data_IF_991729872891
#
_entry.id   IF_991729872891
#
_cell.length_a   1.000
_cell.length_b   1.000
_cell.length_c   1.000
_cell.angle_alpha   90.00
_cell.angle_beta   90.00
_cell.angle_gamma   90.00
#
_symmetry.space_group_name_H-M   'P 1'
#
loop_
_entity.id
_entity.type
_entity.pdbx_description
1 polymer ?
#
# COMPACT_ATOMS: atom_id res chain seq x y z
N UNK A 1 -3.58 5.65 2.01
CA UNK A 1 -2.01 4.87 2.35
C UNK A 1 -2.32 3.88 3.76
N UNK A 2 -2.28 2.99 3.51
CA UNK A 2 -1.94 1.70 4.43
C UNK A 2 -1.11 1.88 5.18
N UNK A 3 -1.14 1.72 6.39
CA UNK A 3 0.23 1.28 7.49
C UNK A 3 -0.03 0.33 8.17
N UNK A 4 1.28 -0.42 8.38
CA UNK A 4 1.18 -1.59 8.70
C UNK A 4 2.59 -1.31 9.83
N UNK A 5 2.64 -1.90 11.18
CA UNK A 5 3.77 -1.83 11.98
C UNK A 5 4.63 -3.14 12.55
N UNK A 6 5.70 -3.10 12.33
CA UNK A 6 6.55 -4.87 12.66
C UNK A 6 7.29 -4.10 13.63
N UNK A 7 7.23 -4.77 15.27
CA UNK A 7 7.81 -5.02 15.69
C UNK A 7 7.87 -6.19 16.62
N UNK A 8 9.17 -5.97 17.87
CA UNK A 8 9.11 -7.14 18.60
C UNK A 8 8.63 -7.01 20.18
N UNK A 9 7.53 -7.82 20.17
CA UNK A 9 7.01 -7.81 21.87
C UNK A 9 8.42 -7.74 22.99
N UNK A 10 7.79 -8.50 23.88
CA UNK A 10 8.59 -8.32 25.35
C UNK A 10 8.63 -9.86 25.41
N UNK A 11 8.09 -10.42 24.65
CA UNK A 11 8.56 -12.08 24.86
C UNK A 11 9.23 -12.29 23.75
N UNK A 12 9.95 -11.35 22.78
CA UNK A 12 10.93 -11.19 22.11
C UNK A 12 10.37 -12.08 20.19
N UNK A 13 9.05 -11.72 20.19
CA UNK A 13 8.23 -12.46 19.06
C UNK A 13 7.79 -11.22 17.85
N UNK A 14 8.52 -11.50 16.75
CA UNK A 14 8.13 -10.33 15.81
C UNK A 14 6.59 -10.79 15.47
N UNK A 15 5.79 -9.29 15.30
CA UNK A 15 4.43 -9.11 15.54
C UNK A 15 4.45 -8.00 14.06
N UNK A 16 2.88 -8.07 13.28
CA UNK A 16 3.23 -7.31 12.45
C UNK A 16 1.39 -7.12 12.80
N UNK A 17 1.56 -5.94 12.77
CA UNK A 17 -0.27 -5.18 13.02
C UNK A 17 -0.15 -4.12 12.35
N UNK A 18 -1.65 -4.29 10.97
CA UNK A 18 -2.32 -3.42 10.15
C UNK A 18 -2.57 -2.40 11.55
N UNK A 19 -2.25 -1.07 11.17
CA UNK A 19 -2.86 0.39 11.80
C UNK A 19 -3.79 0.77 11.65
N UNK A 20 -3.91 1.61 10.17
CA UNK A 20 -5.10 1.70 9.73
C UNK A 20 -4.63 2.46 7.91
N UNK A 21 -5.56 2.46 7.45
CA UNK A 21 -5.57 3.23 5.88
C UNK A 21 -6.05 4.58 6.20
N UNK A 22 -5.55 5.62 5.91
CA UNK A 22 -5.49 6.89 6.01
C UNK A 22 -5.65 7.41 4.62
N UNK A 23 -6.80 8.43 4.22
CA UNK A 23 -6.96 8.48 2.87
C UNK A 23 -6.34 10.19 2.82
N UNK A 24 -4.86 9.91 1.87
CA UNK A 24 -4.50 11.19 2.00
C UNK A 24 -4.68 11.75 0.42
N UNK A 25 -5.47 13.32 0.51
CA UNK A 25 -5.53 13.85 -0.49
C UNK A 25 -4.82 14.25 -1.56
N UNK A 26 -3.65 14.16 -1.01
CA UNK A 26 -2.20 15.08 -1.75
C UNK A 26 -1.52 14.00 -1.54
N UNK A 27 -0.64 13.45 -2.66
CA UNK A 27 0.67 12.08 -1.95
C UNK A 27 1.92 12.76 -2.32
N UNK A 28 1.79 14.05 -1.98
CA UNK A 28 3.37 14.36 -1.65
C UNK A 28 4.07 13.88 -0.43
N UNK A 29 5.53 13.67 -0.28
CA UNK A 29 6.18 13.14 0.88
C UNK A 29 5.65 14.06 2.09
N UNK A 30 5.46 14.94 1.66
CA UNK A 30 5.06 15.90 3.20
C UNK A 30 4.09 15.33 3.19
N UNK A 31 2.60 15.63 3.23
CA UNK A 31 1.10 15.29 3.20
C UNK A 31 1.53 13.52 3.71
N UNK A 32 2.08 12.72 3.10
CA UNK A 32 2.53 11.17 3.86
C UNK A 32 3.15 11.07 4.85
N UNK A 33 3.87 12.20 5.41
CA UNK A 33 4.75 12.14 6.37
C UNK A 33 3.29 12.79 7.47
N UNK A 34 2.76 14.00 7.64
CA UNK A 34 1.69 14.47 8.34
C UNK A 34 0.52 13.21 8.74
N UNK A 35 0.70 12.44 7.67
CA UNK A 35 -0.83 11.35 7.55
C UNK A 35 0.14 10.17 8.39
N UNK A 36 1.25 9.79 8.60
CA UNK A 36 2.12 8.95 9.12
C UNK A 36 2.06 9.43 10.50
N UNK A 37 2.68 10.53 10.73
CA UNK A 37 2.64 11.30 12.36
C UNK A 37 1.36 11.25 12.92
N UNK A 38 0.58 11.41 12.39
CA UNK A 38 -1.17 11.40 13.01
C UNK A 38 -1.20 9.99 13.36
N UNK A 39 -1.52 9.07 12.87
CA UNK A 39 -1.99 7.82 13.12
C UNK A 39 -0.19 6.80 14.20
N UNK A 40 0.78 7.70 13.89
CA UNK A 40 1.58 7.40 15.26
C UNK A 40 1.12 7.42 16.35
N UNK A 41 0.77 9.10 16.71
CA UNK A 41 0.36 9.75 17.86
C UNK A 41 -0.55 8.81 18.25
N UNK A 42 -1.46 8.72 17.63
CA UNK A 42 -2.86 8.23 17.95
C UNK A 42 -2.20 7.17 18.53
N UNK A 43 -1.24 6.10 18.38
CA UNK A 43 -1.17 4.91 18.71
C UNK A 43 0.22 5.39 20.00
N UNK A 44 0.15 6.50 20.50
CA UNK A 44 1.18 6.71 21.41
C UNK A 44 2.81 6.13 20.68
N UNK A 45 3.09 6.79 19.78
CA UNK A 45 4.47 6.71 18.37
C UNK A 45 4.90 7.78 18.17
N UNK A 46 6.10 7.72 17.83
CA UNK A 46 6.47 8.76 17.01
C UNK A 46 7.10 8.24 16.53
N UNK A 47 7.69 9.30 15.16
CA UNK A 47 9.42 8.99 14.35
C UNK A 47 10.44 8.71 14.83
N UNK A 48 10.75 9.16 16.05
CA UNK A 48 11.78 8.61 16.81
C UNK A 48 11.62 6.74 17.24
N UNK A 49 10.54 6.48 17.44
CA UNK A 49 10.31 5.43 17.46
C UNK A 49 10.72 4.19 16.37
N UNK A 50 10.98 4.80 15.21
CA UNK A 50 10.70 4.07 13.78
C UNK A 50 12.44 3.59 13.97
N UNK A 51 12.71 2.32 13.51
CA UNK A 51 13.99 1.74 13.47
C UNK A 51 14.44 1.60 11.43
N UNK A 52 13.04 1.44 11.28
CA UNK A 52 13.43 0.86 9.63
C UNK A 52 11.67 1.41 8.99
N UNK A 53 12.02 1.54 7.94
CA UNK A 53 10.87 2.41 6.78
C UNK A 53 11.27 1.16 5.68
N UNK A 54 9.73 0.82 5.86
CA UNK A 54 9.89 -0.23 3.79
C UNK A 54 8.59 0.65 3.18
N UNK A 55 9.17 0.84 2.22
CA UNK A 55 7.88 1.15 1.00
C UNK A 55 8.50 1.39 -0.08
N UNK A 56 7.80 1.05 -1.34
CA UNK A 56 8.25 0.98 -2.76
C UNK A 56 9.23 2.31 -3.18
N UNK A 57 9.62 1.91 -4.44
CA UNK A 57 10.68 3.16 -5.09
C UNK A 57 10.13 4.36 -5.51
N UNK A 58 8.61 5.06 -5.50
CA UNK A 58 8.08 6.10 -5.94
C UNK A 58 8.86 7.40 -5.58
N UNK A 59 8.84 8.35 -6.47
CA UNK A 59 9.52 9.51 -6.30
C UNK A 59 9.08 10.62 -4.91
N UNK A 60 7.65 10.38 -4.63
CA UNK A 60 7.24 10.63 -3.39
C UNK A 60 7.61 10.39 -2.22
N UNK A 61 8.00 8.93 -2.16
CA UNK A 61 8.26 7.66 -1.60
C UNK A 61 9.52 7.87 -0.83
N UNK A 62 10.53 7.43 -2.13
CA UNK A 62 12.25 7.01 -1.89
C UNK A 62 12.85 8.78 -2.55
N UNK A 63 12.23 9.17 -2.94
CA UNK A 63 12.46 11.01 -3.77
C UNK A 63 13.84 11.43 -2.31
N UNK A 64 14.84 12.06 -3.19
CA UNK A 64 16.27 12.62 -2.64
C UNK A 64 15.53 13.94 -2.03
N UNK A 65 14.75 14.50 -2.57
CA UNK A 65 14.55 15.80 -2.71
C UNK A 65 12.61 15.57 -2.03
N UNK A 66 12.27 15.93 -0.82
CA UNK A 66 10.63 15.90 -0.34
C UNK A 66 10.17 14.60 0.15
N UNK A 67 11.00 13.63 -0.81
CA UNK A 67 10.34 12.04 -0.06
C UNK A 67 10.17 11.73 1.15
N UNK A 68 9.23 11.11 1.31
CA UNK A 68 8.49 10.40 2.70
C UNK A 68 10.09 9.80 3.43
N UNK A 69 10.77 9.34 2.62
CA UNK A 69 12.11 8.59 3.35
C UNK A 69 13.11 9.61 3.49
N UNK A 70 13.22 10.56 3.24
CA UNK A 70 14.21 12.02 3.07
C UNK A 70 13.44 12.40 4.71
N UNK A 71 12.13 12.78 4.02
CA UNK A 71 11.42 13.67 5.24
C UNK A 71 12.07 12.66 6.74
N UNK A 72 11.74 11.27 7.14
CA UNK A 72 11.96 10.90 8.19
C UNK A 72 13.41 10.85 8.43
N UNK A 73 13.93 10.52 7.48
CA UNK A 73 15.67 10.45 7.40
C UNK A 73 16.52 11.81 8.48
N UNK A 74 15.51 12.64 7.75
CA UNK A 74 16.20 14.32 8.43
C UNK A 74 15.98 14.56 10.38
N UNK A 75 14.50 13.61 10.40
CA UNK A 75 14.08 13.27 11.98
C UNK A 75 14.91 12.64 12.64
N UNK A 76 14.74 11.11 12.20
CA UNK A 76 15.25 10.03 13.12
C UNK A 76 16.13 9.64 11.73
N UNK A 77 17.55 10.11 11.82
CA UNK A 77 18.60 9.73 11.06
C UNK A 77 18.99 7.86 11.25
N UNK A 78 18.62 7.16 12.39
CA UNK A 78 18.44 5.86 12.73
C UNK A 78 17.74 5.14 11.71
N UNK A 79 16.62 5.81 11.21
CA UNK A 79 15.18 5.41 10.66
C UNK A 79 15.65 4.80 9.24
N UNK A 80 16.11 3.42 9.01
CA UNK A 80 17.38 3.18 8.04
C UNK A 80 15.95 2.29 6.96
N UNK A 81 15.89 3.11 5.78
CA UNK A 81 15.05 2.72 4.59
C UNK A 81 15.45 1.48 3.83
N UNK A 82 14.87 0.46 3.78
CA UNK A 82 14.60 -0.80 2.86
C UNK A 82 13.44 -0.80 1.85
N UNK A 83 14.64 -1.05 0.86
CA UNK A 83 13.22 -0.64 -0.65
C UNK A 83 12.20 -2.26 -0.94
N UNK A 84 11.32 -2.09 -0.68
CA UNK A 84 10.33 -2.91 -0.90
C UNK A 84 10.62 -3.60 -2.31
N UNK A 85 10.96 -5.13 -2.17
CA UNK A 85 11.59 -5.79 -3.36
C UNK A 85 10.36 -6.41 -4.01
N UNK A 86 9.06 -6.28 -3.34
CA UNK A 86 7.87 -6.66 -3.62
C UNK A 86 7.87 -6.08 -5.35
N UNK A 87 7.42 -4.88 -5.30
CA UNK A 87 7.33 -4.42 -6.63
C UNK A 87 8.14 -4.29 -7.42
N UNK A 88 9.59 -4.56 -7.16
CA UNK A 88 10.54 -4.81 -8.23
C UNK A 88 10.26 -6.06 -8.94
N UNK A 89 10.13 -6.91 -7.95
CA UNK A 89 9.77 -8.74 -8.58
C UNK A 89 8.18 -8.47 -8.84
N UNK A 90 7.38 -7.35 -8.83
CA UNK A 90 6.42 -7.48 -9.44
C UNK A 90 6.38 -7.05 -10.97
N UNK A 91 7.21 -6.17 -11.17
CA UNK A 91 7.50 -6.07 -12.34
C UNK A 91 8.16 -6.59 -12.93
N UNK A 92 9.60 -7.36 -12.80
CA UNK A 92 10.14 -8.50 -13.48
C UNK A 92 9.26 -9.68 -13.79
N UNK A 93 7.89 -9.98 -12.79
CA UNK A 93 7.44 -11.04 -13.31
C UNK A 93 6.11 -10.33 -14.45
N UNK A 94 5.56 -9.25 -14.38
CA UNK A 94 4.89 -8.55 -15.48
C UNK A 94 5.54 -8.38 -16.78
N UNK A 95 7.38 -8.27 -16.65
CA UNK A 95 7.79 -8.21 -17.73
C UNK A 95 7.61 -9.54 -18.38
N UNK A 96 8.23 -10.98 -17.51
CA UNK A 96 8.35 -12.27 -17.95
C UNK A 96 7.25 -12.45 -18.92
N UNK A 97 5.74 -12.23 -18.15
CA UNK A 97 4.63 -12.41 -18.59
C UNK A 97 3.99 -12.19 -20.43
N UNK A 98 4.78 -10.86 -20.02
CA UNK A 98 4.80 -10.35 -21.38
C UNK A 98 5.60 -10.75 -22.80
N UNK A 99 6.76 -11.44 -22.37
CA UNK A 99 7.69 -12.06 -23.20
C UNK A 99 6.83 -13.65 -23.72
N UNK A 100 5.94 -13.50 -23.32
CA UNK A 100 4.97 -15.35 -23.54
C UNK A 100 3.50 -14.90 -23.88
N UNK A 101 3.53 -15.37 -25.22
CA UNK A 101 2.57 -14.78 -25.77
C UNK A 101 1.15 -15.10 -25.37
N UNK A 102 0.93 -16.74 -25.12
CA UNK A 102 -0.57 -16.82 -24.85
C UNK A 102 -0.71 -16.51 -22.99
N UNK A 103 0.61 -16.14 -22.52
CA UNK A 103 0.06 -15.14 -20.72
C UNK A 103 -0.80 -14.14 -21.09
N UNK A 104 0.34 -12.83 -22.30
CA UNK A 104 -0.02 -11.71 -22.51
C UNK A 104 -1.25 -12.35 -23.45
N UNK A 105 -1.70 -12.57 -24.41
CA UNK A 105 -2.83 -13.37 -24.76
C UNK A 105 -3.96 -12.87 -23.69
N UNK A 106 -3.75 -13.91 -22.56
CA UNK A 106 -4.79 -14.07 -21.65
C UNK A 106 -4.81 -13.00 -21.08
N UNK A 107 -3.91 -12.12 -20.24
CA UNK A 107 -4.13 -11.00 -19.58
C UNK A 107 -4.74 -9.69 -20.62
N UNK A 108 -4.51 -10.15 -22.38
CA UNK A 108 -5.00 -9.03 -22.83
C UNK A 108 -6.76 -8.85 -22.63
N UNK A 109 -7.21 -9.92 -23.00
CA UNK A 109 -8.74 -10.68 -22.83
C UNK A 109 -9.23 -10.42 -22.13
N UNK A 110 -8.39 -10.53 -20.54
CA UNK A 110 -9.24 -10.30 -19.20
C UNK A 110 -9.37 -8.95 -18.77
N UNK A 111 -8.27 -7.87 -19.48
CA UNK A 111 -7.93 -6.40 -19.60
C UNK A 111 -9.08 -5.79 -20.41
N UNK A 112 -9.51 -6.49 -21.73
CA UNK A 112 -10.92 -5.98 -22.31
C UNK A 112 -12.37 -5.97 -21.98
N UNK A 113 -12.26 -7.62 -20.38
CA UNK A 113 -13.48 -7.87 -20.24
C UNK A 113 -13.90 -6.75 -19.13
N UNK A 114 -12.42 -6.37 -18.33
CA UNK A 114 -12.22 -5.54 -16.89
C UNK A 114 -12.96 -4.29 -17.68
N UNK A 115 -12.34 -3.73 -18.73
CA UNK A 115 -12.51 -2.39 -19.48
C UNK A 115 -13.90 -2.01 -19.87
N UNK A 116 -14.21 -3.39 -20.62
CA UNK A 116 -16.08 -3.60 -20.79
C UNK A 116 -16.62 -3.12 -19.78
N UNK A 117 -16.20 -3.35 -18.18
CA UNK A 117 -17.40 -3.85 -17.43
C UNK A 117 -17.13 -1.92 -17.03
N UNK A 118 -15.88 -1.29 -17.01
CA UNK A 118 -15.66 0.25 -16.38
C UNK A 118 -16.24 1.16 -17.62
N UNK A 119 -16.16 0.60 -18.37
CA UNK A 119 -16.73 2.30 -19.90
C UNK A 119 -18.03 2.44 -19.42
N UNK A 120 -18.93 1.38 -18.54
CA UNK A 120 -20.54 1.68 -17.68
C UNK A 120 -20.29 2.07 -16.36
N UNK A 121 -20.77 3.38 -16.43
CA UNK A 121 -21.02 3.54 -14.76
C UNK A 121 -22.35 3.01 -14.10
N UNK A 122 -22.58 2.20 -14.93
CA UNK A 122 -23.92 1.05 -15.05
C UNK A 122 -23.45 0.05 -14.38
N UNK A 123 -22.93 -0.82 -15.56
CA UNK A 123 -22.21 -1.98 -14.73
C UNK A 123 -21.40 -1.76 -13.75
N UNK A 124 -20.15 -0.70 -13.71
CA UNK A 124 -19.69 -0.89 -12.52
C UNK A 124 -20.37 -0.72 -11.49
N UNK A 125 -21.20 0.64 -10.90
CA UNK A 125 -22.14 0.37 -9.89
C UNK A 125 -22.95 -0.81 -9.61
N UNK A 126 -23.03 -1.71 -10.59
CA UNK A 126 -23.91 -2.97 -10.55
C UNK A 126 -22.93 -4.43 -10.03
N UNK A 127 -22.14 -3.54 -10.09
CA UNK A 127 -20.41 -4.57 -9.58
C UNK A 127 -20.08 -4.41 -8.09
N UNK A 128 -20.36 -2.77 -8.13
CA UNK A 128 -19.80 -2.18 -6.12
C UNK A 128 -20.76 -2.81 -5.82
N UNK A 129 -22.36 -2.76 -6.51
CA UNK A 129 -23.29 -3.14 -4.96
C UNK A 129 -23.73 -4.65 -4.85
N UNK A 130 -23.07 -5.55 -6.01
CA UNK A 130 -22.81 -7.17 -5.46
C UNK A 130 -21.86 -7.03 -4.81
N UNK A 131 -20.71 -6.63 -4.40
CA UNK A 131 -19.60 -6.70 -3.93
C UNK A 131 -19.89 -6.56 -2.34
N UNK A 132 -20.57 -5.22 -2.24
CA UNK A 132 -20.92 -4.42 -0.77
C UNK A 132 -22.25 -5.53 -0.24
N UNK A 133 -22.85 -5.78 -1.00
CA UNK A 133 -24.14 -7.15 -0.72
C UNK A 133 -23.24 -8.39 0.05
N UNK A 134 -21.93 -8.54 -0.64
CA UNK A 134 -21.91 -9.99 -0.66
C UNK A 134 -20.47 -9.75 0.61
N UNK A 135 -20.16 -8.83 0.74
CA UNK A 135 -18.99 -8.43 1.97
C UNK A 135 -20.03 -8.01 3.51
N UNK A 136 -21.03 -7.63 3.47
CA UNK A 136 -22.20 -7.48 4.22
C UNK A 136 -22.60 -8.89 5.74
N UNK A 137 -22.94 -9.40 4.06
CA UNK A 137 -22.86 -11.17 4.52
C UNK A 137 -22.32 -11.79 5.28
N UNK A 138 -20.70 -11.78 4.80
CA UNK A 138 -19.80 -12.67 5.38
C UNK A 138 -19.73 -11.93 6.95
N UNK A 139 -19.70 -10.40 7.28
CA UNK A 139 -19.37 -9.77 8.43
C UNK A 139 -20.55 -10.31 9.30
N UNK A 140 -21.91 -10.31 8.76
CA UNK A 140 -22.80 -11.16 9.36
C UNK A 140 -22.74 -12.84 9.63
N UNK A 141 -22.00 -12.97 8.95
CA UNK A 141 -21.83 -14.67 9.43
C UNK A 141 -20.52 -15.00 10.15
N UNK A 142 -19.89 -13.76 10.13
CA UNK A 142 -18.40 -14.03 11.80
C UNK A 142 -18.73 -13.20 12.68
N UNK A 143 -20.13 -12.82 13.00
CA UNK A 143 -20.35 -12.05 13.88
C UNK A 143 -21.13 -12.90 15.18
#
# INVERSE_FOLDING_TARGET
MAIVIRYVNNEGWIKERFIDIENVKKTSGKSLKKALEKLLSINSLSISSIVRQGYDGASNMRGKFGGLRTLIQNENPSAYYGHYFAHQFQLALVACAKTHKDISDFFDKVNMFVDSIRSSNKREQLLLDKQVTQFAKLIEEDG
#
